data_IF_506307065300
#
_entry.id   IF_506307065300
#
_cell.length_a   1.000
_cell.length_b   1.000
_cell.length_c   1.000
_cell.angle_alpha   90.00
_cell.angle_beta   90.00
_cell.angle_gamma   90.00
#
_symmetry.space_group_name_H-M   'P 1'
#
loop_
_entity.id
_entity.type
_entity.pdbx_description
1 polymer ?
#
# COMPACT_ATOMS: atom_id res chain seq x y z
N UNK A 1 -21.75 -1.73 2.90
CA UNK A 1 -21.74 -1.40 1.23
C UNK A 1 -19.99 -1.80 0.78
N UNK A 2 -19.50 -3.10 0.24
CA UNK A 2 -18.68 -2.50 -0.09
C UNK A 2 -18.60 -2.35 -1.63
N UNK A 3 -18.07 -1.19 -1.85
CA UNK A 3 -18.21 -0.22 -3.21
C UNK A 3 -17.16 -1.09 -4.22
N UNK A 4 -17.39 -1.67 -4.88
CA UNK A 4 -17.38 -2.47 -5.95
C UNK A 4 -15.78 -2.22 -6.33
N UNK A 5 -14.73 -2.24 -5.96
CA UNK A 5 -13.24 -1.39 -6.99
C UNK A 5 -13.13 -2.81 -8.14
N UNK A 6 -13.68 -3.11 -9.09
CA UNK A 6 -14.00 -3.73 -10.43
C UNK A 6 -13.06 -2.70 -11.47
N UNK A 7 -11.86 -3.09 -11.28
CA UNK A 7 -10.63 -2.39 -11.53
C UNK A 7 -10.86 -2.38 -13.01
N UNK A 8 -11.09 -1.55 -13.84
CA UNK A 8 -10.91 -0.98 -14.90
C UNK A 8 -10.34 -2.29 -15.99
N UNK A 9 -10.27 -3.16 -16.82
CA UNK A 9 -9.27 -4.03 -16.87
C UNK A 9 -9.03 -3.30 -18.80
N UNK A 10 -7.95 -2.30 -18.47
CA UNK A 10 -7.09 -2.13 -20.20
C UNK A 10 -6.85 -3.02 -21.16
N UNK A 11 -8.11 -2.48 -22.31
CA UNK A 11 -7.46 -3.64 -23.39
C UNK A 11 -6.66 -2.92 -24.11
N UNK A 12 -6.28 -3.53 -25.37
CA UNK A 12 -5.18 -3.30 -26.34
C UNK A 12 -5.51 -1.55 -27.19
N UNK A 13 -6.44 -1.27 -27.43
CA UNK A 13 -6.89 -0.06 -27.67
C UNK A 13 -6.46 0.91 -26.95
N UNK A 14 -7.17 0.44 -25.64
CA UNK A 14 -6.28 1.84 -24.48
C UNK A 14 -4.48 1.76 -24.23
N UNK A 15 -4.11 0.38 -24.42
CA UNK A 15 -2.41 0.47 -24.52
C UNK A 15 -2.20 1.38 -26.07
N UNK A 16 -2.69 0.72 -27.05
CA UNK A 16 -2.17 1.67 -28.11
C UNK A 16 -2.75 3.21 -28.12
N UNK A 17 -3.44 3.75 -27.24
CA UNK A 17 -3.67 5.17 -27.37
C UNK A 17 -3.07 5.84 -26.58
N UNK A 18 -2.25 4.80 -24.92
CA UNK A 18 -1.13 5.45 -24.38
C UNK A 18 0.25 5.79 -25.12
N UNK A 19 0.19 4.56 -25.70
CA UNK A 19 1.67 4.28 -26.47
C UNK A 19 1.71 5.48 -27.66
N UNK A 20 0.48 5.87 -28.65
CA UNK A 20 0.61 7.09 -29.22
C UNK A 20 1.21 8.52 -28.75
N UNK A 21 0.56 8.45 -27.73
CA UNK A 21 0.55 9.66 -26.34
C UNK A 21 2.00 9.84 -26.16
N UNK A 22 2.28 8.78 -25.15
CA UNK A 22 3.96 9.12 -25.33
C UNK A 22 4.70 9.31 -26.29
N UNK A 23 4.79 8.53 -27.29
CA UNK A 23 5.75 8.86 -28.64
C UNK A 23 5.21 10.04 -29.24
N UNK A 24 4.41 11.10 -29.19
CA UNK A 24 3.81 12.13 -29.97
C UNK A 24 4.60 13.08 -28.61
N UNK A 25 4.55 13.22 -27.67
CA UNK A 25 5.20 13.28 -26.12
C UNK A 25 6.50 13.63 -26.76
N UNK A 26 6.95 12.44 -27.11
CA UNK A 26 8.82 12.18 -27.17
C UNK A 26 8.86 12.96 -28.74
N UNK A 27 8.75 12.78 -29.63
CA UNK A 27 8.90 13.82 -30.56
C UNK A 27 8.17 15.13 -30.90
N UNK A 28 7.77 15.88 -29.57
CA UNK A 28 7.68 17.16 -29.89
C UNK A 28 9.28 17.66 -28.14
N UNK A 29 9.31 16.48 -27.59
CA UNK A 29 10.59 16.74 -26.46
C UNK A 29 11.77 17.38 -27.64
N UNK A 30 11.51 16.17 -28.39
CA UNK A 30 13.28 15.95 -29.19
C UNK A 30 13.11 17.23 -30.04
N UNK A 31 11.89 17.76 -30.40
CA UNK A 31 11.93 18.90 -31.53
C UNK A 31 12.24 20.19 -30.41
N UNK A 32 12.36 20.19 -29.20
CA UNK A 32 12.73 21.42 -28.29
C UNK A 32 14.29 21.27 -27.95
N UNK A 33 15.03 19.86 -28.34
CA UNK A 33 16.29 20.11 -27.44
C UNK A 33 17.20 21.52 -27.71
N UNK A 34 17.94 21.29 -26.55
CA UNK A 34 19.24 22.59 -27.48
C UNK A 34 19.86 21.74 -28.33
N UNK A 35 20.90 22.89 -29.01
CA UNK A 35 22.10 22.54 -29.83
C UNK A 35 22.72 21.18 -29.35
N UNK A 36 23.65 20.95 -27.82
CA UNK A 36 24.31 20.41 -27.44
C UNK A 36 23.22 19.15 -26.72
N UNK A 37 22.28 18.95 -26.43
CA UNK A 37 21.81 17.66 -26.52
C UNK A 37 20.65 16.63 -28.16
N UNK A 38 20.80 18.07 -28.78
CA UNK A 38 20.84 17.43 -29.87
C UNK A 38 21.81 16.95 -31.07
N UNK A 39 23.10 17.55 -30.32
CA UNK A 39 24.41 16.59 -31.01
C UNK A 39 24.35 15.49 -29.82
N UNK A 40 23.98 15.10 -29.00
CA UNK A 40 24.00 13.78 -28.36
C UNK A 40 22.87 13.22 -28.67
N UNK A 41 21.40 13.25 -28.71
CA UNK A 41 21.00 12.35 -29.55
C UNK A 41 21.14 12.01 -31.41
N UNK A 42 21.69 12.97 -31.52
CA UNK A 42 22.46 12.29 -33.21
C UNK A 42 23.47 11.38 -32.70
N UNK A 43 24.08 11.47 -31.70
CA UNK A 43 25.46 10.69 -31.77
C UNK A 43 24.76 9.39 -30.71
N UNK A 44 23.76 9.29 -29.98
CA UNK A 44 23.14 8.13 -30.17
C UNK A 44 22.27 7.31 -31.08
N UNK A 45 21.73 8.15 -31.82
CA UNK A 45 21.19 7.86 -33.24
C UNK A 45 22.38 7.11 -33.96
N UNK A 46 23.36 7.22 -33.85
CA UNK A 46 24.48 6.85 -35.25
C UNK A 46 24.70 5.19 -34.14
N UNK A 47 25.20 5.50 -32.82
CA UNK A 47 25.66 4.22 -32.22
C UNK A 47 24.85 3.20 -32.33
N UNK A 48 22.99 3.18 -32.48
CA UNK A 48 22.14 2.55 -33.26
C UNK A 48 22.28 1.59 -34.22
N UNK A 49 22.92 2.11 -35.13
CA UNK A 49 22.93 1.90 -36.86
C UNK A 49 22.34 2.37 -37.83
N UNK A 50 21.97 2.34 -39.28
CA UNK A 50 21.82 2.90 -39.87
C UNK A 50 20.17 2.18 -40.25
N UNK A 51 20.07 0.98 -39.50
CA UNK A 51 19.18 0.41 -40.09
C UNK A 51 17.52 1.24 -39.10
N UNK A 52 17.67 1.60 -38.31
CA UNK A 52 16.66 2.21 -37.24
C UNK A 52 16.44 3.83 -38.01
N UNK A 53 15.16 3.95 -37.88
CA UNK A 53 14.80 5.33 -38.55
C UNK A 53 14.36 5.92 -36.75
N UNK A 54 14.82 7.03 -36.76
CA UNK A 54 15.01 8.34 -36.11
C UNK A 54 13.19 8.17 -34.88
N UNK A 55 12.28 7.78 -35.62
CA UNK A 55 11.07 7.85 -35.59
C UNK A 55 10.81 6.54 -34.62
N UNK A 56 11.78 5.15 -34.85
CA UNK A 56 11.74 4.33 -34.03
C UNK A 56 12.34 3.57 -33.10
N UNK A 57 13.75 4.76 -33.11
CA UNK A 57 14.32 5.31 -31.78
C UNK A 57 13.89 5.97 -30.92
N UNK A 58 12.99 7.05 -31.26
CA UNK A 58 11.99 8.01 -30.36
C UNK A 58 10.89 7.08 -29.62
N UNK A 59 10.44 6.27 -30.80
CA UNK A 59 9.27 5.52 -29.97
C UNK A 59 10.06 4.40 -29.15
N UNK A 60 10.77 4.22 -29.38
CA UNK A 60 11.62 2.69 -28.51
C UNK A 60 11.98 3.59 -27.20
N UNK A 61 12.41 4.72 -27.40
CA UNK A 61 12.86 5.22 -25.65
C UNK A 61 11.91 6.01 -25.19
N UNK A 62 10.62 6.51 -25.86
CA UNK A 62 9.40 6.45 -25.23
C UNK A 62 8.50 5.72 -24.56
N UNK A 63 8.62 4.08 -25.24
CA UNK A 63 7.77 3.18 -24.69
C UNK A 63 8.75 2.69 -23.25
N UNK A 64 9.71 2.53 -23.19
CA UNK A 64 10.93 1.85 -22.45
C UNK A 64 11.04 2.76 -20.92
N UNK A 65 10.96 4.58 -21.21
CA UNK A 65 10.56 5.13 -20.33
C UNK A 65 9.41 5.22 -19.60
N UNK A 66 7.95 5.01 -20.33
CA UNK A 66 6.75 4.96 -20.03
C UNK A 66 6.46 3.95 -18.93
N UNK A 67 7.17 2.42 -19.66
CA UNK A 67 7.53 1.60 -18.61
C UNK A 67 7.92 1.78 -17.06
N UNK A 68 9.03 1.99 -17.66
CA UNK A 68 10.16 2.08 -16.27
C UNK A 68 9.43 3.08 -15.25
N UNK A 69 9.00 4.75 -15.95
CA UNK A 69 7.60 5.40 -14.76
C UNK A 69 6.68 4.66 -14.20
N UNK A 70 6.29 4.09 -15.07
CA UNK A 70 4.74 3.45 -14.75
C UNK A 70 5.04 2.02 -13.99
N UNK A 71 6.15 1.38 -14.04
CA UNK A 71 6.07 0.12 -12.87
C UNK A 71 6.96 0.77 -11.89
N UNK A 72 7.36 1.53 -11.45
CA UNK A 72 8.36 2.06 -10.58
C UNK A 72 7.24 2.65 -9.68
N UNK A 73 6.31 3.43 -9.74
CA UNK A 73 5.15 4.19 -9.02
C UNK A 73 4.48 3.18 -8.83
N UNK A 74 4.14 2.39 -9.93
CA UNK A 74 2.87 1.28 -9.87
C UNK A 74 3.73 0.16 -8.17
N UNK A 75 4.67 0.10 -8.55
CA UNK A 75 5.01 -0.74 -7.59
C UNK A 75 4.83 -0.05 -5.63
N UNK A 76 5.82 1.30 -5.89
CA UNK A 76 5.87 1.96 -5.20
C UNK A 76 4.40 1.90 -4.16
N UNK A 77 3.58 2.30 -5.06
CA UNK A 77 1.61 2.57 -4.83
C UNK A 77 1.72 1.56 -4.19
N UNK A 78 1.60 0.44 -4.40
CA UNK A 78 1.48 -0.68 -4.41
C UNK A 78 2.13 -1.50 -2.84
N UNK A 79 2.76 -1.53 -2.77
CA UNK A 79 4.03 -1.73 -1.42
C UNK A 79 3.41 -0.55 -0.03
N UNK A 80 3.41 0.40 -0.80
CA UNK A 80 2.71 1.66 0.57
C UNK A 80 1.45 0.94 0.87
N UNK A 81 0.61 0.85 -0.24
CA UNK A 81 -1.05 0.65 0.69
C UNK A 81 -0.84 -0.52 1.59
N UNK A 82 -0.07 -1.49 0.77
CA UNK A 82 -0.19 -2.98 1.27
C UNK A 82 0.14 -2.86 2.72
N UNK A 83 1.47 -2.10 2.68
CA UNK A 83 1.95 -1.98 4.30
C UNK A 83 1.33 -0.99 5.35
N UNK A 84 0.93 0.24 4.85
CA UNK A 84 -0.19 0.55 5.58
C UNK A 84 -1.60 0.30 5.87
N UNK A 85 -2.05 -0.44 5.14
CA UNK A 85 -3.47 -1.33 5.71
C UNK A 85 -2.92 -2.76 6.53
N UNK A 86 -2.29 -3.33 6.30
CA UNK A 86 -1.32 -4.40 6.87
C UNK A 86 -1.08 -3.82 8.59
N UNK A 87 -0.07 -2.59 8.22
CA UNK A 87 0.01 -1.88 9.62
C UNK A 87 -1.27 -1.58 10.79
N UNK A 88 -2.22 -0.72 10.12
CA UNK A 88 -3.10 -0.42 10.78
C UNK A 88 -4.36 -1.22 11.01
N UNK A 89 -4.26 -2.64 10.62
CA UNK A 89 -5.15 -3.80 10.78
C UNK A 89 -4.50 -4.11 11.94
N UNK A 90 -3.14 -4.95 12.35
CA UNK A 90 -2.19 -5.43 13.10
C UNK A 90 -2.46 -4.45 14.37
N UNK A 91 -1.87 -3.24 14.34
CA UNK A 91 -2.18 -2.32 15.47
C UNK A 91 -3.95 -1.76 16.66
N UNK A 92 -4.61 -1.80 15.33
CA UNK A 92 -5.80 -2.05 16.12
C UNK A 92 -6.55 -3.38 16.42
N UNK A 93 -6.07 -4.65 15.72
CA UNK A 93 -6.47 -6.09 16.78
C UNK A 93 -5.51 -6.10 18.17
N UNK A 94 -4.35 -5.91 17.37
CA UNK A 94 -3.39 -5.94 18.47
C UNK A 94 -3.69 -4.60 19.93
N UNK A 95 -4.36 -3.80 19.88
CA UNK A 95 -4.63 -2.80 20.29
C UNK A 95 -6.06 -3.28 21.09
N UNK A 96 -6.54 -3.92 20.77
CA UNK A 96 -8.31 -4.33 21.25
C UNK A 96 -7.81 -5.28 22.10
N UNK A 97 -7.02 -6.60 21.81
CA UNK A 97 -6.84 -7.88 22.09
C UNK A 97 -6.00 -7.13 23.96
N UNK A 98 -4.98 -6.60 23.50
CA UNK A 98 -4.13 -5.82 24.40
C UNK A 98 -5.20 -5.47 25.84
N UNK A 99 -6.18 -4.35 25.10
CA UNK A 99 -6.73 -3.88 25.97
C UNK A 99 -8.08 -4.54 27.06
N UNK A 100 -8.46 -5.78 25.94
CA UNK A 100 -9.18 -6.88 26.84
C UNK A 100 -8.97 -7.69 27.78
N UNK A 101 -7.51 -8.12 27.15
CA UNK A 101 -6.77 -8.95 28.40
C UNK A 101 -6.25 -8.40 29.62
N UNK A 102 -5.82 -6.86 29.42
CA UNK A 102 -5.57 -6.44 30.40
C UNK A 102 -6.55 -6.00 31.61
N UNK A 103 -7.52 -5.88 31.10
CA UNK A 103 -9.11 -5.58 31.72
C UNK A 103 -9.47 -6.38 32.56
N UNK A 104 -9.36 -7.43 31.92
CA UNK A 104 -9.55 -9.20 32.68
C UNK A 104 -8.91 -9.28 33.78
N UNK A 105 -7.43 -9.19 33.25
CA UNK A 105 -6.17 -9.39 34.32
C UNK A 105 -6.59 -8.64 35.44
N UNK A 106 -6.90 -7.55 35.13
CA UNK A 106 -6.95 -7.08 36.44
C UNK A 106 -8.57 -6.50 37.37
N UNK A 107 -9.53 -7.53 36.92
CA UNK A 107 -10.64 -7.78 37.23
C UNK A 107 -10.30 -8.70 38.56
N UNK A 108 -9.76 -9.91 37.29
CA UNK A 108 -9.61 -11.07 38.29
C UNK A 108 -8.45 -10.68 39.87
N UNK A 109 -7.25 -10.12 39.11
CA UNK A 109 -6.50 -9.30 40.63
C UNK A 109 -7.34 -8.85 41.43
N UNK A 110 -7.90 -7.89 41.54
CA UNK A 110 -8.90 -7.25 42.11
C UNK A 110 -9.86 -8.25 42.80
N UNK A 111 -10.59 -9.11 42.13
CA UNK A 111 -11.24 -9.96 42.75
C UNK A 111 -10.28 -11.13 43.91
N UNK A 112 -9.34 -11.33 43.57
CA UNK A 112 -8.79 -11.72 44.30
C UNK A 112 -8.25 -11.13 45.44
N UNK A 113 -7.69 -9.99 45.23
CA UNK A 113 -7.45 -8.91 46.85
C UNK A 113 -9.02 -9.26 47.53
N UNK A 114 -9.93 -8.75 46.93
CA UNK A 114 -11.32 -8.77 47.90
C UNK A 114 -11.89 -10.20 48.38
N UNK A 115 -11.24 -11.03 47.93
CA UNK A 115 -11.73 -12.42 48.93
C UNK A 115 -10.61 -12.68 49.88
N UNK A 116 -9.75 -12.10 49.33
CA UNK A 116 -8.90 -12.70 50.59
C UNK A 116 -8.93 -11.49 51.85
N UNK A 117 -9.45 -10.19 52.22
CA UNK A 117 -10.44 -9.45 52.91
C UNK A 117 -11.66 -9.76 53.17
N UNK A 118 -12.01 -10.95 53.00
CA UNK A 118 -13.37 -11.53 53.05
C UNK A 118 -14.44 -10.77 53.00
N UNK A 119 -14.33 -10.09 51.80
CA UNK A 119 -15.60 -9.64 51.05
C UNK A 119 -16.66 -10.33 50.35
N UNK A 120 -17.69 -10.47 50.57
CA UNK A 120 -18.77 -11.57 50.13
C UNK A 120 -18.71 -11.61 48.55
N UNK A 121 -18.77 -12.95 48.31
CA UNK A 121 -18.66 -13.08 46.96
C UNK A 121 -20.02 -12.08 45.77
N UNK A 122 -21.19 -12.14 46.54
CA UNK A 122 -22.22 -11.40 45.68
C UNK A 122 -21.55 -9.62 45.87
N UNK A 123 -20.72 -9.01 46.60
CA UNK A 123 -20.32 -7.74 46.26
C UNK A 123 -19.25 -7.65 45.27
N UNK A 124 -18.38 -8.43 45.43
CA UNK A 124 -17.12 -9.01 44.61
C UNK A 124 -17.96 -9.16 42.87
N UNK A 125 -18.49 -10.02 42.71
CA UNK A 125 -19.45 -10.38 41.54
C UNK A 125 -19.93 -8.81 40.92
N UNK A 126 -20.85 -8.22 41.92
CA UNK A 126 -21.21 -6.73 41.47
C UNK A 126 -20.12 -5.39 41.03
N UNK A 127 -19.11 -5.92 41.64
CA UNK A 127 -17.88 -4.52 41.04
C UNK A 127 -16.98 -5.27 40.49
N UNK A 128 -16.66 -6.09 40.27
CA UNK A 128 -15.91 -7.04 39.16
C UNK A 128 -16.40 -6.94 37.81
N UNK A 129 -17.80 -7.27 37.64
CA UNK A 129 -18.69 -7.97 36.69
C UNK A 129 -17.82 -9.28 36.54
N UNK A 130 -17.38 -10.13 37.58
CA UNK A 130 -17.16 -11.72 37.46
C UNK A 130 -18.53 -12.31 37.99
N UNK A 131 -19.20 -13.75 37.46
CA UNK A 131 -19.80 -14.66 37.61
C UNK A 131 -19.45 -14.97 38.68
N UNK A 132 -20.32 -15.59 39.85
CA UNK A 132 -19.95 -16.20 41.16
C UNK A 132 -19.27 -17.51 41.36
N UNK A 133 -19.49 -17.92 39.75
CA UNK A 133 -19.22 -19.33 39.38
C UNK A 133 -17.52 -19.20 39.08
N UNK A 134 -17.15 -17.88 38.00
CA UNK A 134 -15.69 -17.18 37.96
C UNK A 134 -15.26 -17.13 38.94
N UNK A 135 -15.59 -16.30 40.39
CA UNK A 135 -14.62 -16.08 41.68
C UNK A 135 -14.46 -17.22 42.47
N UNK A 136 -15.58 -18.37 42.48
CA UNK A 136 -15.36 -19.58 43.20
C UNK A 136 -14.24 -20.32 41.87
N UNK A 137 -14.01 -20.10 41.32
CA UNK A 137 -13.08 -20.85 40.43
C UNK A 137 -11.72 -20.21 40.57
N UNK A 138 -11.51 -19.11 41.25
CA UNK A 138 -9.97 -17.97 41.36
C UNK A 138 -9.68 -18.25 42.66
#
# INVERSE_FOLDING_TARGET
MSEETAGKRFNKADFDKVERFIVKVRVAEVGNLSPKEMSEFREKLKMRGEDHSVMDVMREEAIERGIEIGLGEGIDRGIIKGRVEGLTMGLEDGIKIGIGRGRDEERRKLAIKLKAENVSLSIISRTTGLTIEELTSL
#
